data_IF_659243484425
#
_entry.id   IF_659243484425
#
_cell.length_a   1.000
_cell.length_b   1.000
_cell.length_c   1.000
_cell.angle_alpha   90.00
_cell.angle_beta   90.00
_cell.angle_gamma   90.00
#
_symmetry.space_group_name_H-M   'P 1'
#
loop_
_entity.id
_entity.type
_entity.pdbx_description
1 polymer ?
#
# COMPACT_ATOMS: atom_id res chain seq x y z
N UNK A 1 8.09 -4.89 -8.45
CA UNK A 1 6.91 -4.93 -8.10
C UNK A 1 6.51 -3.87 -7.55
N UNK A 2 5.25 -3.57 -7.19
CA UNK A 2 4.57 -2.60 -7.24
C UNK A 2 4.59 -2.21 -5.48
N UNK A 3 4.29 -1.06 -5.12
CA UNK A 3 4.47 -0.67 -3.32
C UNK A 3 3.48 -1.94 -3.31
N UNK A 4 2.36 -1.99 -3.31
CA UNK A 4 1.12 -2.52 -2.96
C UNK A 4 1.34 -4.07 -2.52
N UNK A 5 2.03 -4.64 -3.65
CA UNK A 5 2.49 -6.25 -3.85
C UNK A 5 3.64 -6.60 -2.48
N UNK A 6 4.74 -5.24 -2.70
CA UNK A 6 5.78 -5.50 -1.32
C UNK A 6 5.15 -5.54 -0.31
N UNK A 7 3.98 -5.03 -0.15
CA UNK A 7 3.56 -4.64 1.42
C UNK A 7 2.80 -5.47 1.81
N UNK A 8 2.02 -6.17 0.85
CA UNK A 8 1.12 -7.37 1.05
C UNK A 8 1.97 -8.68 1.51
N UNK A 9 3.44 -8.42 0.43
CA UNK A 9 3.99 -10.18 0.83
C UNK A 9 4.52 -9.86 2.34
N UNK A 10 4.91 -8.49 2.79
CA UNK A 10 5.99 -8.29 3.94
C UNK A 10 4.80 -8.90 5.21
N UNK A 11 3.38 -8.07 4.93
CA UNK A 11 2.38 -8.09 5.78
C UNK A 11 1.82 -9.41 6.06
N UNK A 12 1.69 -10.19 5.15
CA UNK A 12 1.73 -11.81 4.89
C UNK A 12 2.86 -12.36 5.95
N UNK A 13 4.12 -12.50 5.48
CA UNK A 13 5.42 -12.96 6.31
C UNK A 13 5.11 -12.69 7.81
N UNK A 14 5.16 -11.15 7.86
CA UNK A 14 4.66 -11.26 10.05
C UNK A 14 4.11 -11.80 9.92
N UNK A 15 2.30 -11.58 9.58
CA UNK A 15 1.49 -12.74 10.26
C UNK A 15 1.48 -13.96 10.14
N UNK A 16 2.20 -14.63 9.67
CA UNK A 16 3.05 -16.32 9.63
C UNK A 16 3.38 -16.15 10.61
N UNK A 17 4.56 -15.63 10.94
CA UNK A 17 5.71 -15.30 12.02
C UNK A 17 4.70 -15.37 13.66
N UNK A 18 4.11 -14.46 13.32
CA UNK A 18 2.85 -13.99 14.52
C UNK A 18 2.13 -15.16 14.80
N UNK A 19 1.34 -15.76 13.83
CA UNK A 19 0.19 -16.53 14.24
C UNK A 19 1.01 -17.85 14.43
N UNK A 20 2.49 -18.31 13.93
CA UNK A 20 3.36 -19.09 15.08
C UNK A 20 3.58 -19.09 16.43
N UNK A 21 3.71 -17.85 16.62
CA UNK A 21 4.06 -17.28 17.85
C UNK A 21 5.15 -16.94 18.15
N UNK A 22 6.11 -16.63 16.89
CA UNK A 22 7.32 -15.81 16.87
C UNK A 22 7.15 -14.59 16.19
N UNK A 23 8.26 -13.82 17.22
CA UNK A 23 8.54 -12.69 16.54
C UNK A 23 8.53 -12.12 15.06
N UNK A 24 8.76 -10.87 14.53
CA UNK A 24 8.36 -10.62 13.47
C UNK A 24 9.77 -10.41 13.30
N UNK A 25 10.53 -11.05 11.69
CA UNK A 25 11.42 -11.36 11.69
C UNK A 25 12.74 -9.69 11.17
N UNK A 26 11.45 -9.03 10.80
CA UNK A 26 12.10 -7.62 10.34
C UNK A 26 11.11 -6.93 10.98
N UNK A 27 11.58 -5.06 11.02
CA UNK A 27 10.94 -3.73 11.92
C UNK A 27 10.97 -3.69 12.89
N UNK A 28 10.67 -2.79 13.42
CA UNK A 28 10.23 -2.05 15.04
C UNK A 28 8.99 -2.27 15.76
N UNK A 29 8.89 -3.31 16.78
CA UNK A 29 7.60 -3.09 17.18
C UNK A 29 7.83 -3.74 19.19
N UNK A 30 7.42 -3.17 19.83
CA UNK A 30 7.17 -3.55 21.46
C UNK A 30 7.07 -4.73 22.13
N UNK A 31 8.51 -5.32 22.20
CA UNK A 31 8.62 -6.56 22.39
C UNK A 31 7.97 -7.15 23.65
N UNK A 32 7.54 -6.28 24.65
CA UNK A 32 6.97 -6.33 25.83
C UNK A 32 5.28 -6.72 25.52
N UNK A 33 5.34 -5.71 24.28
CA UNK A 33 3.72 -6.28 24.21
C UNK A 33 3.25 -7.28 23.09
N UNK A 34 3.97 -7.61 22.55
CA UNK A 34 4.10 -9.14 21.77
C UNK A 34 4.31 -10.19 23.14
N UNK A 35 5.01 -10.34 23.42
CA UNK A 35 5.01 -11.17 24.71
C UNK A 35 4.24 -11.45 25.50
N UNK A 36 3.05 -10.25 25.60
CA UNK A 36 1.68 -10.58 26.67
C UNK A 36 1.14 -11.14 25.17
N UNK A 37 0.93 -10.18 24.09
CA UNK A 37 -0.09 -10.72 23.24
C UNK A 37 -0.06 -12.09 22.12
N UNK A 38 1.09 -12.98 22.13
CA UNK A 38 1.49 -14.06 21.60
C UNK A 38 0.49 -15.42 22.62
N UNK A 39 0.35 -15.17 23.46
CA UNK A 39 -0.12 -16.37 24.51
C UNK A 39 -2.08 -15.92 24.04
N UNK A 40 -2.32 -15.00 23.28
CA UNK A 40 -4.04 -14.74 22.94
C UNK A 40 -4.56 -15.05 21.84
N UNK A 41 -3.68 -16.40 20.75
CA UNK A 41 -3.87 -16.65 19.61
C UNK A 41 -3.28 -15.73 18.43
N UNK A 42 -4.04 -16.73 17.37
CA UNK A 42 -3.48 -15.89 16.00
C UNK A 42 -3.93 -14.66 15.88
N UNK A 43 -2.98 -13.48 15.80
CA UNK A 43 -3.92 -12.21 14.87
C UNK A 43 -4.62 -12.32 13.95
N UNK A 44 -5.74 -11.31 13.53
CA UNK A 44 -6.46 -11.18 12.53
C UNK A 44 -5.33 -9.97 11.52
N UNK A 45 -5.38 -10.07 10.60
CA UNK A 45 -4.71 -8.92 9.85
C UNK A 45 -5.19 -7.21 9.48
N UNK A 46 -4.92 -6.16 10.15
CA UNK A 46 -5.33 -5.19 10.39
C UNK A 46 -5.23 -3.91 9.31
N UNK A 47 -4.92 -2.86 9.26
CA UNK A 47 -4.57 -1.94 8.30
C UNK A 47 -3.40 -2.10 8.25
N UNK A 48 -3.15 -1.42 7.14
CA UNK A 48 -1.67 -1.17 6.09
C UNK A 48 -1.71 0.41 6.06
N UNK A 49 -0.55 1.10 6.81
CA UNK A 49 -0.05 2.79 6.96
C UNK A 49 0.73 2.69 6.35
N UNK A 50 1.25 3.43 5.63
CA UNK A 50 2.24 4.06 5.03
C UNK A 50 3.14 5.36 5.25
N UNK A 51 3.87 5.46 5.57
CA UNK A 51 5.09 6.59 6.05
C UNK A 51 6.03 6.86 5.04
N UNK A 52 6.53 7.84 4.91
CA UNK A 52 7.72 8.49 3.50
C UNK A 52 8.71 7.27 3.38
N UNK A 53 8.90 6.20 4.67
CA UNK A 53 10.35 6.19 4.85
C UNK A 53 10.10 4.38 5.41
N UNK A 54 8.72 4.28 5.98
CA UNK A 54 8.43 2.85 6.42
C UNK A 54 6.91 2.48 5.98
N UNK A 55 6.51 1.05 6.34
CA UNK A 55 5.37 0.86 6.55
C UNK A 55 4.56 0.42 8.14
N UNK A 56 4.05 0.90 8.17
CA UNK A 56 3.05 0.38 9.56
C UNK A 56 1.79 -0.78 9.03
N UNK A 57 2.26 -1.98 9.96
CA UNK A 57 1.61 -2.91 9.78
C UNK A 57 0.56 -3.39 10.76
N UNK A 58 -0.60 -3.14 10.66
CA UNK A 58 -1.73 -3.56 12.13
C UNK A 58 -1.70 -4.76 12.07
N UNK A 59 -1.96 -6.02 13.78
CA UNK A 59 -2.29 -6.90 13.95
C UNK A 59 -3.26 -6.91 14.81
N UNK A 60 -4.64 -7.68 14.66
CA UNK A 60 -5.55 -7.52 15.57
C UNK A 60 -5.59 -8.69 16.42
N UNK A 61 -5.36 -8.80 17.66
CA UNK A 61 -5.82 -10.04 18.70
C UNK A 61 -6.79 -9.39 19.18
N UNK A 62 -7.92 -10.38 18.51
CA UNK A 62 -9.16 -10.41 19.05
C UNK A 62 -9.53 -11.25 20.59
N UNK A 63 -9.14 -11.67 20.68
CA UNK A 63 -8.85 -12.99 22.10
C UNK A 63 -7.96 -12.38 23.25
N UNK A 64 -7.44 -11.00 23.14
CA UNK A 64 -6.78 -10.46 24.33
C UNK A 64 -7.67 -9.84 25.81
N UNK A 65 -7.09 -10.12 27.08
CA UNK A 65 -8.09 -9.72 28.37
C UNK A 65 -8.41 -8.31 27.94
N UNK A 66 -9.59 -8.06 28.33
CA UNK A 66 -10.36 -6.34 28.51
C UNK A 66 -10.60 -5.89 26.46
N UNK A 67 -10.20 -6.83 25.79
CA UNK A 67 -11.03 -6.78 24.45
C UNK A 67 -9.96 -6.86 23.31
N UNK A 68 -10.26 -6.24 22.14
CA UNK A 68 -9.56 -6.35 20.58
C UNK A 68 -8.15 -6.00 21.38
N UNK A 69 -7.02 -6.04 20.73
CA UNK A 69 -5.88 -5.44 20.88
C UNK A 69 -5.30 -5.13 19.46
N UNK A 70 -4.91 -3.96 19.20
CA UNK A 70 -3.72 -4.12 17.80
C UNK A 70 -2.31 -3.62 18.31
N UNK A 71 -1.26 -5.02 17.73
CA UNK A 71 0.02 -5.02 17.31
C UNK A 71 0.45 -4.39 16.40
N UNK A 72 0.79 -2.97 16.54
CA UNK A 72 1.84 -2.18 15.10
C UNK A 72 3.16 -3.14 15.37
N UNK A 73 4.05 -3.36 13.86
CA UNK A 73 5.17 -3.27 13.63
C UNK A 73 4.80 -2.47 12.19
N UNK A 74 6.18 -1.80 12.43
CA UNK A 74 6.75 -0.50 11.82
C UNK A 74 8.58 -1.09 10.80
N UNK A 75 8.39 -1.31 9.42
CA UNK A 75 9.13 -2.05 8.57
C UNK A 75 9.78 -1.02 7.91
N UNK A 76 10.92 -0.65 7.90
CA UNK A 76 11.36 0.29 6.93
C UNK A 76 11.27 0.32 5.68
N UNK A 77 11.40 1.06 5.01
CA UNK A 77 10.83 1.14 3.10
C UNK A 77 12.31 0.90 2.36
N UNK A 78 12.48 -0.01 1.65
CA UNK A 78 13.29 -0.14 0.80
C UNK A 78 13.82 1.46 -0.38
N UNK A 79 12.95 1.96 -0.33
CA UNK A 79 13.00 3.40 -1.03
C UNK A 79 11.59 4.32 -0.74
N UNK A 80 12.25 5.57 -0.85
CA UNK A 80 11.06 6.95 -0.15
C UNK A 80 9.44 6.30 -1.01
N UNK A 81 8.74 6.40 0.03
CA UNK A 81 6.60 6.34 -0.69
C UNK A 81 6.47 7.69 -0.57
N UNK A 82 5.82 7.91 -1.84
CA UNK A 82 5.11 9.24 -2.19
C UNK A 82 3.75 8.80 -2.33
N UNK A 83 3.03 10.15 -1.99
CA UNK A 83 1.50 9.99 -2.79
C UNK A 83 1.33 10.45 -3.70
N UNK A 84 0.97 9.75 -4.97
CA UNK A 84 0.37 10.47 -6.44
C UNK A 84 -0.95 11.38 -6.28
N UNK A 85 -0.82 12.62 -5.91
CA UNK A 85 -2.70 12.92 -5.98
C UNK A 85 -3.00 12.25 -7.30
N UNK A 86 -4.29 13.02 -8.03
CA UNK A 86 -5.15 13.11 -9.47
C UNK A 86 -4.78 14.20 -9.21
N UNK A 87 -4.51 14.27 -10.63
CA UNK A 87 -4.01 15.42 -11.38
C UNK A 87 -5.89 16.51 -11.04
N UNK A 88 -5.38 17.92 -11.12
CA UNK A 88 -6.74 18.80 -10.87
C UNK A 88 -8.06 18.28 -12.18
N UNK A 89 -7.39 18.31 -13.36
CA UNK A 89 -7.63 18.41 -14.43
C UNK A 89 -8.24 17.02 -14.38
N UNK A 90 -8.16 15.96 -14.45
CA UNK A 90 -8.84 14.75 -14.18
C UNK A 90 -9.88 15.43 -13.08
N UNK A 91 -10.20 15.15 -11.64
CA UNK A 91 -11.18 15.86 -11.59
C UNK A 91 -12.17 16.63 -11.92
N UNK A 92 -11.98 17.45 -12.80
CA UNK A 92 -13.21 18.00 -13.23
C UNK A 92 -13.63 17.77 -14.30
N UNK A 93 -13.24 16.15 -15.06
CA UNK A 93 -14.01 15.57 -15.94
C UNK A 93 -15.11 14.66 -15.90
N UNK A 94 -14.43 14.37 -13.71
CA UNK A 94 -15.74 12.84 -13.33
C UNK A 94 -16.94 13.74 -12.48
N UNK A 95 -17.90 12.85 -13.27
CA UNK A 95 -19.27 13.59 -12.41
C UNK A 95 -19.59 12.48 -11.43
N UNK A 96 -18.87 11.33 -10.99
CA UNK A 96 -19.48 10.42 -9.84
C UNK A 96 -18.23 9.55 -9.49
N UNK A 97 -17.90 9.54 -8.23
CA UNK A 97 -17.25 8.71 -7.57
C UNK A 97 -15.89 9.72 -6.93
N UNK A 98 -15.38 9.15 -5.98
CA UNK A 98 -14.51 9.40 -4.86
C UNK A 98 -13.33 8.93 -5.97
N UNK A 99 -12.03 9.98 -6.37
CA UNK A 99 -10.67 9.52 -6.86
C UNK A 99 -9.73 10.11 -5.68
N UNK A 100 -9.21 9.02 -5.09
CA UNK A 100 -8.00 9.06 -4.43
C UNK A 100 -7.34 9.01 -5.20
N UNK A 101 -6.14 9.77 -4.39
CA UNK A 101 -4.88 9.23 -5.10
C UNK A 101 -4.36 7.94 -4.90
N UNK A 102 -2.96 8.09 -4.84
CA UNK A 102 -2.32 6.14 -4.34
C UNK A 102 -1.04 6.65 -4.20
N UNK A 103 -0.44 5.79 -3.24
CA UNK A 103 1.17 5.64 -2.87
C UNK A 103 1.74 4.61 -3.69
N UNK A 104 2.70 4.88 -4.08
CA UNK A 104 3.65 4.23 -5.03
C UNK A 104 5.32 4.32 -4.19
N UNK A 105 6.33 3.33 -4.79
CA UNK A 105 7.31 3.90 -4.31
C UNK A 105 8.00 4.92 -5.68
N UNK A 106 8.96 5.88 -4.60
CA UNK A 106 9.21 7.10 -5.21
C UNK A 106 10.11 6.63 -6.89
N UNK A 107 10.66 5.58 -7.19
CA UNK A 107 11.18 4.87 -8.60
C UNK A 107 9.78 4.82 -9.50
N UNK A 108 9.06 3.99 -8.93
CA UNK A 108 7.59 3.98 -10.21
C UNK A 108 6.81 4.90 -10.10
N UNK A 109 6.66 6.15 -9.53
CA UNK A 109 5.74 6.96 -9.04
C UNK A 109 6.75 8.00 -10.21
N UNK A 110 7.85 8.23 -10.55
CA UNK A 110 8.77 9.04 -11.99
C UNK A 110 8.47 8.28 -12.72
N UNK A 111 8.52 6.83 -13.12
CA UNK A 111 8.39 6.03 -14.12
C UNK A 111 7.35 6.30 -15.15
N UNK A 112 5.80 6.46 -13.79
CA UNK A 112 4.73 6.73 -14.25
C UNK A 112 4.46 8.22 -15.17
N UNK A 113 5.44 8.71 -14.20
CA UNK A 113 4.72 10.83 -14.76
C UNK A 113 5.77 10.96 -15.78
N UNK A 114 7.07 10.45 -15.77
CA UNK A 114 7.78 10.31 -17.36
C UNK A 114 6.78 9.74 -18.83
N UNK A 115 6.54 8.24 -18.45
CA UNK A 115 5.40 7.86 -19.44
C UNK A 115 4.49 8.81 -19.80
N UNK A 116 3.83 9.37 -18.53
CA UNK A 116 2.81 10.27 -19.33
C UNK A 116 3.48 11.66 -19.74
N UNK A 117 4.31 11.92 -18.94
CA UNK A 117 4.96 13.16 -20.44
C UNK A 117 5.62 12.68 -21.80
N UNK A 118 5.88 11.88 -21.73
CA UNK A 118 6.28 11.48 -23.18
C UNK A 118 5.05 11.22 -24.17
N UNK A 119 3.94 11.38 -23.34
CA UNK A 119 2.36 11.00 -24.28
C UNK A 119 2.14 12.14 -24.65
N UNK A 120 3.01 13.64 -23.93
CA UNK A 120 2.74 14.42 -24.91
C UNK A 120 3.00 15.39 -25.92
N UNK A 121 4.08 14.61 -26.11
CA UNK A 121 5.08 14.68 -27.59
C UNK A 121 3.90 14.52 -28.47
N UNK A 122 4.16 15.43 -29.36
CA UNK A 122 2.82 15.22 -30.82
C UNK A 122 3.16 14.21 -31.45
N UNK A 123 4.36 13.73 -32.04
CA UNK A 123 3.86 12.44 -32.48
C UNK A 123 3.50 11.11 -31.68
N UNK A 124 3.94 10.90 -30.51
CA UNK A 124 3.02 10.19 -29.76
C UNK A 124 1.96 10.29 -29.43
N UNK A 125 1.71 11.92 -29.55
CA UNK A 125 0.03 12.23 -28.70
C UNK A 125 -1.10 12.01 -29.87
N UNK A 126 -0.30 11.96 -31.52
CA UNK A 126 -1.25 11.85 -32.67
C UNK A 126 -1.86 10.51 -32.27
N UNK A 127 -1.93 9.56 -31.98
CA UNK A 127 -2.79 8.07 -32.09
C UNK A 127 -4.08 8.62 -30.92
N UNK A 128 -3.74 9.52 -30.44
CA UNK A 128 -5.01 9.65 -29.27
C UNK A 128 -6.52 10.35 -30.32
N UNK A 129 -6.00 10.96 -31.37
CA UNK A 129 -6.64 11.72 -32.27
C UNK A 129 -7.14 10.64 -33.72
N UNK A 130 -8.43 10.57 -33.90
CA UNK A 130 -9.08 10.13 -35.13
C UNK A 130 -10.52 9.22 -34.74
N UNK A 131 -10.78 8.62 -35.90
CA UNK A 131 -12.14 7.36 -34.96
C UNK A 131 -11.24 6.33 -33.82
N UNK A 132 -11.79 6.45 -32.85
CA UNK A 132 -11.50 5.52 -32.05
C UNK A 132 -12.07 4.30 -32.30
N UNK A 133 -11.98 3.33 -32.15
CA UNK A 133 -12.68 1.59 -32.77
C UNK A 133 -13.26 1.62 -31.05
N UNK A 134 -14.53 1.08 -31.04
CA UNK A 134 -15.80 1.21 -29.83
C UNK A 134 -14.91 0.55 -28.58
N UNK A 135 -14.97 0.68 -27.71
CA UNK A 135 -14.26 0.38 -26.46
C UNK A 135 -14.97 -0.92 -26.79
N UNK A 136 -14.66 -2.49 -26.62
CA UNK A 136 -15.41 -3.76 -26.26
C UNK A 136 -15.46 -4.16 -25.11
N UNK A 137 -16.73 -3.59 -24.44
CA UNK A 137 -16.77 -3.99 -22.95
C UNK A 137 -16.23 -5.63 -23.13
N UNK A 138 -15.60 -6.15 -22.39
CA UNK A 138 -15.40 -7.59 -21.67
C UNK A 138 -15.59 -7.98 -20.28
#
# INVERSE_FOLDING_TARGET
>A
MGLNAFAAELKRQIHENLSAGSPPQSGEFDEAEFRELRDFGAPQMGATLFEPQAFLFEFIYTNAPGGPRVFGVRVPSPERIVFLPVPSWVVEEIWQGEIDGRFEFYSEAVALVEALRRELDEAANAKWFGPRPPKRRE
#
